data_IF_257402464056
#
_entry.id   IF_257402464056
#
_cell.length_a   1.000
_cell.length_b   1.000
_cell.length_c   1.000
_cell.angle_alpha   90.00
_cell.angle_beta   90.00
_cell.angle_gamma   90.00
#
_symmetry.space_group_name_H-M   'P 1'
#
loop_
_entity.id
_entity.type
_entity.pdbx_description
1 polymer ?
#
# COMPACT_ATOMS: atom_id res chain seq x y z
N UNK A 1 -8.90 -8.28 -13.52
CA UNK A 1 -6.87 -8.78 -13.62
C UNK A 1 -6.70 -8.09 -11.96
N UNK A 2 -5.61 -8.85 -11.17
CA UNK A 2 -5.38 -8.29 -9.86
C UNK A 2 -3.47 -7.32 -9.94
N UNK A 3 -3.57 -6.87 -8.91
CA UNK A 3 -1.76 -6.34 -8.74
C UNK A 3 -1.38 -7.44 -7.98
N UNK A 4 -0.32 -8.02 -8.83
CA UNK A 4 0.74 -9.09 -8.02
C UNK A 4 2.25 -8.58 -8.11
N UNK A 5 3.09 -8.21 -6.95
CA UNK A 5 4.59 -8.54 -6.42
C UNK A 5 5.13 -9.12 -6.43
N UNK A 6 5.77 -9.72 -7.06
CA UNK A 6 6.76 -10.88 -6.88
C UNK A 6 8.57 -10.86 -6.87
N UNK A 7 8.83 -11.32 -5.17
CA UNK A 7 9.70 -11.26 -4.99
C UNK A 7 10.43 -12.35 -4.68
N UNK A 8 11.39 -12.60 -5.89
CA UNK A 8 12.03 -14.02 -6.30
C UNK A 8 10.71 -15.17 -6.40
N UNK A 9 11.04 -16.39 -6.13
CA UNK A 9 11.04 -17.43 -6.82
C UNK A 9 9.70 -18.09 -5.61
N UNK A 10 9.42 -17.59 -4.62
CA UNK A 10 8.90 -17.91 -3.70
C UNK A 10 7.69 -16.95 -2.95
N UNK A 11 7.43 -15.69 -3.08
CA UNK A 11 6.87 -14.35 -2.65
C UNK A 11 6.02 -13.82 -3.80
N UNK A 12 4.62 -14.64 -4.23
CA UNK A 12 3.69 -13.91 -4.84
C UNK A 12 2.86 -12.66 -4.00
N UNK A 13 2.81 -11.85 -3.87
CA UNK A 13 1.49 -11.05 -3.25
C UNK A 13 0.38 -10.30 -4.18
N UNK A 14 -0.81 -10.71 -3.97
CA UNK A 14 -1.78 -10.00 -4.54
C UNK A 14 -2.22 -9.17 -3.83
N UNK A 15 -2.70 -7.80 -4.10
CA UNK A 15 -2.53 -6.37 -3.41
C UNK A 15 -4.32 -5.80 -3.63
N UNK A 16 -4.83 -6.52 -4.32
CA UNK A 16 -5.97 -6.34 -4.29
C UNK A 16 -7.30 -6.91 -3.83
N UNK A 17 -6.73 -7.87 -2.90
CA UNK A 17 -7.83 -9.25 -2.55
C UNK A 17 -7.70 -9.40 -0.98
N UNK A 18 -7.31 -8.17 0.04
CA UNK A 18 -7.38 -8.50 1.30
C UNK A 18 -6.99 -7.22 2.38
N UNK A 19 -8.04 -6.97 2.58
CA UNK A 19 -7.60 -5.40 3.52
C UNK A 19 -6.78 -5.51 4.45
N UNK A 20 -6.64 -6.38 4.84
CA UNK A 20 -5.82 -6.57 6.34
C UNK A 20 -4.18 -6.52 5.49
N UNK A 21 -3.71 -6.62 4.65
CA UNK A 21 -2.66 -6.96 3.29
C UNK A 21 -2.37 -5.43 3.29
N UNK A 22 -3.62 -4.62 2.72
CA UNK A 22 -3.18 -2.75 2.21
C UNK A 22 -3.12 -2.13 3.50
N UNK A 23 -3.27 -2.52 5.21
CA UNK A 23 -3.06 -1.95 6.27
C UNK A 23 -1.91 -2.50 6.53
N UNK A 24 -1.03 -3.56 6.58
CA UNK A 24 0.28 -4.09 6.81
C UNK A 24 0.89 -3.27 6.02
N UNK A 25 0.86 -2.95 4.32
CA UNK A 25 1.67 -1.87 3.69
C UNK A 25 1.42 -0.90 4.02
N UNK A 26 0.89 -0.35 4.03
CA UNK A 26 0.42 1.04 4.40
C UNK A 26 1.09 1.34 5.59
N UNK A 27 1.34 0.47 6.96
CA UNK A 27 2.14 0.59 8.28
C UNK A 27 4.16 0.67 8.06
N UNK A 28 4.49 -0.43 7.07
CA UNK A 28 5.41 -0.55 6.15
C UNK A 28 5.56 1.14 5.88
N UNK A 29 5.27 1.63 4.45
CA UNK A 29 5.21 2.82 4.14
C UNK A 29 5.05 3.73 5.25
N UNK A 30 4.71 3.74 5.96
CA UNK A 30 4.43 4.55 7.39
C UNK A 30 6.07 4.90 8.22
N UNK A 31 6.37 3.42 8.42
CA UNK A 31 7.48 3.19 9.34
C UNK A 31 8.57 3.29 8.45
N UNK A 32 8.82 3.01 7.63
CA UNK A 32 10.11 2.72 6.67
C UNK A 32 10.42 3.91 6.21
N UNK A 33 9.12 4.63 5.40
CA UNK A 33 9.11 6.00 4.70
C UNK A 33 9.10 6.89 5.84
N UNK A 34 8.78 7.04 6.63
CA UNK A 34 9.24 8.52 7.73
C UNK A 34 8.00 9.05 7.02
N UNK A 35 6.98 8.62 6.98
CA UNK A 35 5.67 9.52 6.45
C UNK A 35 4.45 9.21 7.39
N UNK A 36 3.82 10.25 8.16
CA UNK A 36 2.42 9.88 8.50
C UNK A 36 1.50 9.84 7.21
N UNK A 37 0.13 9.44 8.04
CA UNK A 37 -1.10 9.13 7.05
C UNK A 37 -1.21 10.44 6.04
N UNK A 38 -1.16 11.41 6.04
CA UNK A 38 -1.39 12.25 5.45
C UNK A 38 -0.65 12.74 4.52
N UNK A 39 1.31 12.59 5.01
CA UNK A 39 2.11 12.79 3.60
C UNK A 39 1.63 11.04 2.47
N UNK A 40 1.79 10.19 3.20
CA UNK A 40 1.01 8.89 2.17
C UNK A 40 0.27 9.20 1.49
N UNK A 41 -1.04 10.23 1.80
CA UNK A 41 -2.19 10.32 1.05
C UNK A 41 -1.62 11.42 0.31
N UNK A 42 -0.95 12.32 0.39
CA UNK A 42 -0.31 13.17 -0.53
C UNK A 42 0.63 12.96 -1.81
N UNK A 43 1.02 11.92 -1.04
CA UNK A 43 2.19 10.41 -2.38
C UNK A 43 1.28 10.26 -3.35
N UNK A 44 0.40 9.01 -2.68
CA UNK A 44 -0.29 8.17 -3.60
C UNK A 44 -1.87 9.13 -3.95
N UNK A 45 -1.87 10.24 -3.80
CA UNK A 45 -2.72 11.15 -4.85
C UNK A 45 -3.99 10.77 -4.04
N UNK A 46 -4.68 10.68 -2.50
CA UNK A 46 -5.89 10.66 -2.15
C UNK A 46 -6.33 11.43 -1.51
N UNK A 47 -7.52 11.30 -1.13
CA UNK A 47 -8.03 11.77 0.19
C UNK A 47 -7.52 11.06 1.47
N UNK A 48 -7.02 11.54 2.94
CA UNK A 48 -6.45 11.01 3.82
C UNK A 48 -7.70 10.40 4.57
N UNK A 49 -8.94 10.75 4.30
CA UNK A 49 -10.02 10.01 4.87
C UNK A 49 -10.51 9.05 4.41
N UNK A 50 -10.02 8.28 3.13
CA UNK A 50 -10.22 6.95 1.91
C UNK A 50 -8.57 6.15 2.57
N UNK A 51 -7.78 6.99 3.34
CA UNK A 51 -6.89 6.38 3.64
C UNK A 51 -6.88 6.20 4.62
N UNK A 52 -7.32 6.82 5.68
CA UNK A 52 -7.76 6.11 7.05
C UNK A 52 -8.90 4.91 7.28
N UNK A 53 -9.62 5.43 6.15
CA UNK A 53 -10.72 3.81 6.06
C UNK A 53 -10.11 2.43 5.63
N UNK A 54 -9.19 2.75 4.75
CA UNK A 54 -8.39 1.42 3.90
C UNK A 54 -7.42 0.78 5.81
N UNK A 55 -7.07 2.12 6.09
CA UNK A 55 -6.50 1.37 6.95
C UNK A 55 -6.57 1.07 8.44
N UNK A 56 -8.07 1.28 8.61
CA UNK A 56 -9.16 0.56 9.40
C UNK A 56 -10.18 -0.65 9.22
N UNK A 57 -9.42 -1.10 7.55
CA UNK A 57 -10.18 -2.15 7.24
C UNK A 57 -11.17 -1.99 6.77
N UNK A 58 -12.09 -0.81 6.57
CA UNK A 58 -13.07 -0.66 6.55
C UNK A 58 -13.46 -0.60 4.81
N UNK A 59 -12.39 -0.33 4.32
CA UNK A 59 -12.34 -0.28 2.41
C UNK A 59 -10.81 -0.83 2.18
N UNK A 60 -10.48 -1.15 0.68
CA UNK A 60 -9.67 -1.24 -0.01
C UNK A 60 -9.33 -0.24 -1.33
N UNK A 61 -8.04 0.11 -1.23
CA UNK A 61 -7.67 0.89 -2.18
C UNK A 61 -7.87 0.31 -3.75
N UNK A 62 -8.78 0.99 -4.60
CA UNK A 62 -8.66 0.23 -5.82
C UNK A 62 -7.33 -0.43 -6.23
N UNK A 63 -6.87 -0.54 -7.75
CA UNK A 63 -5.85 -1.14 -8.23
C UNK A 63 -5.18 -0.76 -8.55
N UNK A 64 -5.29 0.92 -9.05
CA UNK A 64 -4.02 1.89 -9.60
C UNK A 64 -3.79 2.15 -8.88
N UNK A 65 -4.80 2.66 -7.16
CA UNK A 65 -3.66 3.29 -5.88
C UNK A 65 -3.11 2.17 -5.17
N UNK A 66 -3.69 1.00 -5.15
CA UNK A 66 -2.67 -0.21 -4.74
C UNK A 66 -2.05 -0.71 -5.21
N UNK A 67 -1.63 -0.49 -6.88
CA UNK A 67 -0.10 -0.23 -7.35
C UNK A 67 1.15 0.45 -7.18
N UNK A 68 0.43 1.73 -7.08
CA UNK A 68 1.07 3.20 -6.42
C UNK A 68 1.84 2.70 -5.16
N UNK A 69 0.77 2.18 -4.13
CA UNK A 69 1.34 2.18 -2.61
C UNK A 69 2.51 0.78 -2.75
N UNK A 70 1.98 0.10 -3.93
CA UNK A 70 3.44 -1.50 -3.66
C UNK A 70 4.16 -0.53 -4.26
N UNK A 71 4.08 0.27 -5.66
CA UNK A 71 5.32 0.80 -5.93
C UNK A 71 5.89 1.85 -5.02
N UNK A 72 6.10 2.49 -3.89
CA UNK A 72 6.33 3.02 -3.17
C UNK A 72 7.14 2.26 -1.95
N UNK A 73 6.26 1.07 -1.93
CA UNK A 73 7.09 0.03 -1.34
C UNK A 73 8.27 -0.89 -1.41
N UNK A 74 8.17 -0.71 -3.12
CA UNK A 74 9.51 -0.92 -4.17
C UNK A 74 10.55 -0.46 -3.49
N UNK A 75 10.56 1.13 -3.38
CA UNK A 75 11.45 2.14 -3.64
C UNK A 75 11.85 1.97 -2.47
N UNK A 76 11.30 2.30 -1.24
CA UNK A 76 11.58 2.19 0.08
C UNK A 76 12.67 1.13 0.54
N UNK A 77 12.45 -0.25 0.28
CA UNK A 77 13.18 -1.68 0.13
C UNK A 77 13.84 -2.13 -0.65
N UNK A 78 14.36 -1.10 -2.03
CA UNK A 78 15.45 -1.60 -2.95
C UNK A 78 16.81 -1.38 -2.37
N UNK A 79 17.20 -0.62 -1.55
CA UNK A 79 18.47 -1.22 -1.56
C UNK A 79 19.15 -2.34 -1.79
#
# INVERSE_FOLDING_TARGET
MGCIVEFGKTVRFDFCKKNDKQKIWIDAVLRYGMLDLNGLASVIDIPVIILREVYKGSCFLDRNKAEELAKLLLILFSD
#
